data_IF_851514787272
#
_entry.id   IF_851514787272
#
_cell.length_a   1.000
_cell.length_b   1.000
_cell.length_c   1.000
_cell.angle_alpha   90.00
_cell.angle_beta   90.00
_cell.angle_gamma   90.00
#
_symmetry.space_group_name_H-M   'P 1'
#
loop_
_entity.id
_entity.type
_entity.pdbx_description
1 polymer ?
#
# COMPACT_ATOMS: atom_id res chain seq x y z
N UNK A 1 -13.64 -25.02 48.99
CA UNK A 1 -12.42 -24.25 48.62
C UNK A 1 -13.00 -23.22 47.67
N UNK A 2 -13.50 -21.88 48.04
CA UNK A 2 -13.73 -20.85 46.62
C UNK A 2 -12.86 -20.02 46.60
N UNK A 3 -11.67 -20.11 45.22
CA UNK A 3 -11.24 -18.92 44.70
C UNK A 3 -12.05 -18.26 43.87
N UNK A 4 -12.67 -17.82 43.91
CA UNK A 4 -12.84 -16.78 42.42
C UNK A 4 -11.29 -15.83 42.59
N UNK A 5 -10.62 -16.23 41.41
CA UNK A 5 -9.66 -15.66 40.74
C UNK A 5 -10.26 -14.85 40.25
N UNK A 6 -9.98 -13.28 40.71
CA UNK A 6 -9.92 -11.99 39.95
C UNK A 6 -9.95 -11.86 38.67
N UNK A 7 -10.41 -11.00 38.00
CA UNK A 7 -10.93 -10.59 36.57
C UNK A 7 -9.44 -9.43 36.17
N UNK A 8 -8.98 -10.26 35.24
CA UNK A 8 -7.95 -9.36 34.37
C UNK A 8 -8.49 -8.36 33.35
N UNK A 9 -9.17 -7.50 34.11
CA UNK A 9 -9.34 -5.95 33.65
C UNK A 9 -8.24 -5.31 32.88
N UNK A 10 -8.02 -5.99 31.16
CA UNK A 10 -7.18 -5.48 30.54
C UNK A 10 -7.46 -4.31 30.00
N UNK A 11 -6.37 -3.34 30.64
CA UNK A 11 -6.83 -1.50 30.69
C UNK A 11 -7.15 -1.02 29.33
N UNK A 12 -8.04 -0.29 29.00
CA UNK A 12 -8.58 0.66 28.22
C UNK A 12 -7.33 1.60 28.04
N UNK A 13 -6.65 1.11 26.93
CA UNK A 13 -5.73 2.44 26.58
C UNK A 13 -6.29 3.53 25.90
N UNK A 14 -6.40 4.67 26.44
CA UNK A 14 -6.79 5.91 26.20
C UNK A 14 -6.39 6.61 25.13
N UNK A 15 -6.13 5.75 24.18
CA UNK A 15 -5.75 6.71 22.81
C UNK A 15 -7.04 7.30 22.05
N UNK A 16 -6.95 8.44 22.01
CA UNK A 16 -7.69 9.17 21.66
C UNK A 16 -8.18 8.89 20.45
N UNK A 17 -9.83 8.96 20.64
CA UNK A 17 -10.28 8.40 19.32
C UNK A 17 -9.85 8.68 18.19
N UNK A 18 -9.26 7.42 17.61
CA UNK A 18 -8.90 7.26 16.33
C UNK A 18 -10.16 7.58 15.42
N UNK A 19 -10.65 8.50 13.93
CA UNK A 19 -11.22 8.41 13.27
C UNK A 19 -11.82 6.73 12.78
N UNK A 20 -12.89 6.72 12.85
CA UNK A 20 -13.95 5.67 12.95
C UNK A 20 -13.59 4.72 11.61
N UNK A 21 -13.01 3.41 11.32
CA UNK A 21 -12.81 2.98 10.27
C UNK A 21 -14.02 2.72 9.14
N UNK A 22 -15.19 2.74 9.50
CA UNK A 22 -15.93 2.44 8.66
C UNK A 22 -17.52 3.39 10.17
N UNK A 23 -18.19 4.32 9.03
CA UNK A 23 -19.17 5.02 9.49
C UNK A 23 -20.35 4.72 8.68
N UNK A 24 -21.79 4.74 9.46
CA UNK A 24 -23.10 4.23 8.83
C UNK A 24 -23.49 5.46 8.97
N UNK A 25 -23.87 5.74 7.30
CA UNK A 25 -24.67 6.95 6.90
C UNK A 25 -26.43 7.12 6.92
N UNK A 26 -26.84 6.12 6.89
CA UNK A 26 -27.99 5.81 7.08
C UNK A 26 -28.47 4.24 7.80
N UNK A 27 -29.76 4.47 8.57
CA UNK A 27 -30.15 2.79 8.63
C UNK A 27 -30.03 2.95 10.59
N UNK A 28 -30.95 2.01 10.80
CA UNK A 28 -29.88 1.36 12.52
C UNK A 28 -29.92 0.07 12.47
N UNK A 29 -28.33 -0.75 11.75
CA UNK A 29 -28.34 -1.73 11.93
C UNK A 29 -28.00 -2.29 13.35
N UNK A 30 -28.58 -4.23 13.32
CA UNK A 30 -27.91 -4.51 14.42
C UNK A 30 -26.37 -4.56 14.58
N UNK A 31 -26.02 -4.98 15.88
CA UNK A 31 -25.11 -5.59 16.49
C UNK A 31 -24.38 -6.86 15.84
N UNK A 32 -25.50 -7.74 15.18
CA UNK A 32 -24.93 -8.65 14.54
C UNK A 32 -25.02 -8.33 12.79
N UNK A 33 -25.73 -7.49 12.26
CA UNK A 33 -25.65 -6.77 10.85
C UNK A 33 -23.74 -6.10 10.76
N UNK A 34 -23.58 -5.18 12.19
CA UNK A 34 -22.22 -4.39 11.88
C UNK A 34 -21.11 -5.69 12.13
N UNK A 35 -21.54 -6.75 12.86
CA UNK A 35 -20.11 -7.60 12.95
C UNK A 35 -20.12 -8.54 11.54
N UNK A 36 -21.62 -8.60 10.65
CA UNK A 36 -21.17 -9.51 9.38
C UNK A 36 -20.20 -8.42 8.35
N UNK A 37 -20.62 -6.85 8.57
CA UNK A 37 -19.99 -6.31 7.63
C UNK A 37 -18.30 -5.96 8.09
N UNK A 38 -18.45 -6.01 8.91
CA UNK A 38 -16.86 -6.44 9.38
C UNK A 38 -15.73 -7.59 9.42
N UNK A 39 -16.25 -8.55 9.17
CA UNK A 39 -16.38 -9.62 9.05
C UNK A 39 -16.29 -10.17 7.26
N UNK A 40 -17.15 -9.56 6.62
CA UNK A 40 -17.03 -9.27 4.81
C UNK A 40 -15.83 -8.42 4.67
N UNK A 41 -15.84 -7.68 5.10
CA UNK A 41 -15.09 -6.70 4.80
C UNK A 41 -13.32 -7.14 5.66
N UNK A 42 -13.17 -7.54 6.55
CA UNK A 42 -11.82 -8.04 6.80
C UNK A 42 -11.34 -9.38 5.78
N UNK A 43 -12.20 -9.99 5.47
CA UNK A 43 -11.91 -11.43 4.50
C UNK A 43 -11.77 -10.72 3.46
N UNK A 44 -12.07 -9.75 3.19
CA UNK A 44 -12.25 -8.85 1.66
C UNK A 44 -10.30 -8.39 1.64
N UNK A 45 -10.11 -7.92 2.62
CA UNK A 45 -8.90 -7.74 3.18
C UNK A 45 -8.15 -8.47 3.05
N UNK A 46 -8.11 -9.60 3.67
CA UNK A 46 -7.33 -10.86 3.86
C UNK A 46 -6.60 -11.73 2.98
N UNK A 47 -7.08 -11.42 1.24
CA UNK A 47 -6.60 -11.64 0.36
C UNK A 47 -5.62 -10.72 -0.17
N UNK A 48 -5.77 -9.65 0.29
CA UNK A 48 -4.55 -8.74 -0.30
C UNK A 48 -3.44 -8.88 -0.24
N UNK A 49 -2.87 -9.62 -1.31
CA UNK A 49 -1.54 -10.18 -2.09
C UNK A 49 -0.67 -8.91 -1.44
N UNK A 50 0.87 -8.79 -1.60
CA UNK A 50 1.65 -8.40 -1.59
C UNK A 50 1.31 -7.23 -2.60
N UNK A 51 1.62 -5.58 -1.57
CA UNK A 51 1.46 -4.77 -2.92
C UNK A 51 2.40 -4.45 -3.64
N UNK A 52 1.89 -5.02 -4.48
CA UNK A 52 3.24 -5.31 -5.99
C UNK A 52 3.42 -3.45 -5.73
N UNK A 53 4.67 -3.41 -5.82
CA UNK A 53 5.67 -1.89 -6.26
C UNK A 53 5.70 -1.81 -7.83
N UNK A 54 4.56 -0.75 -7.48
CA UNK A 54 4.53 0.09 -9.02
C UNK A 54 5.25 0.18 -9.73
N UNK A 55 5.60 -0.26 -10.84
CA UNK A 55 6.65 0.10 -11.78
C UNK A 55 6.82 1.56 -12.16
N UNK A 56 7.35 2.26 -11.72
CA UNK A 56 7.60 3.76 -11.97
C UNK A 56 7.26 3.86 -13.49
N UNK A 57 6.65 4.96 -13.97
CA UNK A 57 6.32 5.31 -15.08
C UNK A 57 7.23 6.46 -15.71
N UNK A 58 8.37 6.61 -16.39
CA UNK A 58 9.52 6.72 -16.67
C UNK A 58 9.19 7.77 -17.71
N UNK A 59 7.71 7.89 -18.61
CA UNK A 59 7.23 8.50 -19.66
C UNK A 59 7.16 10.12 -19.05
N UNK A 60 6.91 10.76 -18.06
CA UNK A 60 6.88 12.14 -17.87
C UNK A 60 8.21 12.42 -17.11
N UNK A 61 9.21 11.92 -17.33
CA UNK A 61 10.94 12.40 -16.57
C UNK A 61 11.14 13.25 -17.27
N UNK A 62 11.00 14.54 -16.88
CA UNK A 62 12.02 16.04 -17.88
C UNK A 62 12.99 15.43 -18.64
N UNK A 63 13.93 14.31 -18.49
CA UNK A 63 15.06 13.95 -18.94
C UNK A 63 14.64 13.06 -20.20
N UNK A 64 13.83 12.74 -20.23
CA UNK A 64 13.19 11.37 -21.59
C UNK A 64 12.43 12.75 -22.35
N UNK A 65 12.21 14.00 -22.15
CA UNK A 65 11.70 14.67 -22.78
C UNK A 65 12.58 15.31 -23.97
N UNK A 66 13.82 15.74 -23.02
CA UNK A 66 14.73 16.33 -23.77
C UNK A 66 15.64 15.15 -24.08
N UNK A 67 16.08 14.82 -25.38
CA UNK A 67 17.54 13.98 -25.37
C UNK A 67 18.44 15.27 -24.71
N UNK A 68 18.67 14.36 -23.65
CA UNK A 68 20.32 14.76 -22.01
C UNK A 68 21.31 15.05 -22.81
N UNK A 69 21.35 16.07 -23.75
CA UNK A 69 22.60 16.79 -24.51
C UNK A 69 23.57 15.97 -24.67
N UNK A 70 23.31 15.05 -25.37
CA UNK A 70 24.81 13.70 -25.83
C UNK A 70 25.82 15.14 -26.21
N UNK A 71 27.26 15.55 -25.46
CA UNK A 71 27.82 16.48 -25.93
C UNK A 71 28.43 15.72 -27.30
N UNK A 72 27.70 16.52 -28.08
CA UNK A 72 28.09 16.12 -29.57
C UNK A 72 29.70 16.01 -29.99
N UNK A 73 30.31 14.80 -29.56
CA UNK A 73 31.22 14.55 -29.77
C UNK A 73 32.01 14.42 -31.13
N UNK A 74 32.73 14.54 -31.90
CA UNK A 74 33.00 14.45 -33.23
C UNK A 74 33.67 12.74 -33.18
N UNK A 75 33.76 12.41 -32.47
CA UNK A 75 34.23 10.79 -32.17
C UNK A 75 32.85 9.82 -32.12
N UNK A 76 31.59 10.47 -31.98
CA UNK A 76 30.31 9.45 -31.58
C UNK A 76 30.44 8.52 -32.77
N UNK A 77 30.71 8.56 -33.70
CA UNK A 77 30.03 7.54 -34.67
C UNK A 77 31.72 6.53 -35.28
N UNK A 78 32.50 6.49 -34.69
CA UNK A 78 34.06 6.09 -34.80
C UNK A 78 34.08 4.67 -34.19
N UNK A 79 32.85 4.01 -34.21
CA UNK A 79 32.95 2.38 -33.81
C UNK A 79 32.64 1.83 -34.74
N UNK A 80 33.19 1.28 -35.92
CA UNK A 80 33.13 0.82 -37.02
C UNK A 80 34.34 -0.12 -36.86
N UNK A 81 34.90 -1.18 -36.02
CA UNK A 81 35.95 -2.10 -36.41
C UNK A 81 35.35 -3.80 -36.66
N UNK A 82 35.88 -4.29 -37.80
CA UNK A 82 35.58 -4.79 -38.02
C UNK A 82 36.00 -6.25 -37.47
N UNK A 83 35.53 -7.05 -36.69
CA UNK A 83 36.40 -7.79 -36.30
C UNK A 83 36.50 -9.25 -37.24
N UNK A 84 38.05 -10.06 -37.23
CA UNK A 84 37.81 -11.04 -38.11
C UNK A 84 37.21 -11.94 -38.15
N UNK A 85 36.72 -12.56 -38.91
CA UNK A 85 36.02 -14.08 -39.14
C UNK A 85 37.07 -15.41 -38.69
#
# INVERSE_FOLDING_TARGET
MTSADDRTESGTDETAPSAPFLRVESGNPTDEEIAALVAVLSAATADAGPTEIPVLDHWGRPSTMHRAGTAFSPYSFTTGVTGPR
#
